data_IF_362808346594
#
_entry.id   IF_362808346594
#
_cell.length_a   1.000
_cell.length_b   1.000
_cell.length_c   1.000
_cell.angle_alpha   90.00
_cell.angle_beta   90.00
_cell.angle_gamma   90.00
#
_symmetry.space_group_name_H-M   'P 1'
#
loop_
_entity.id
_entity.type
_entity.pdbx_description
1 polymer ?
#
# COMPACT_ATOMS: atom_id res chain seq x y z
N UNK A 1 9.32 11.42 19.81
CA UNK A 1 9.70 12.44 18.44
C UNK A 1 8.14 13.11 18.49
N UNK A 2 7.78 14.27 18.71
CA UNK A 2 6.49 14.89 18.83
C UNK A 2 6.24 15.79 17.93
N UNK A 3 5.73 15.92 17.55
CA UNK A 3 5.65 17.16 16.68
C UNK A 3 4.27 17.81 16.88
N UNK A 4 4.23 19.06 17.76
CA UNK A 4 3.15 19.75 18.05
C UNK A 4 3.24 20.80 16.89
N UNK A 5 1.65 20.79 16.00
CA UNK A 5 1.71 21.76 14.96
C UNK A 5 0.96 22.81 15.72
N UNK A 6 1.45 24.46 15.90
CA UNK A 6 1.15 25.27 16.42
C UNK A 6 0.26 25.87 15.25
N UNK A 7 -0.77 26.65 15.34
CA UNK A 7 -1.84 27.86 15.01
C UNK A 7 -1.32 28.77 13.48
N UNK A 8 -1.65 28.51 13.09
CA UNK A 8 -1.91 29.99 12.22
C UNK A 8 -3.35 30.92 12.10
N UNK A 9 -4.07 31.19 12.83
CA UNK A 9 -5.03 32.55 12.31
C UNK A 9 -4.99 34.08 11.85
N UNK A 10 -5.21 34.00 10.70
CA UNK A 10 -4.56 35.78 9.87
C UNK A 10 -5.92 36.20 10.38
N UNK A 11 -6.07 37.38 11.40
CA UNK A 11 -6.77 38.20 11.69
C UNK A 11 -6.11 39.37 10.75
N UNK A 12 -7.26 39.88 9.55
CA UNK A 12 -6.80 41.00 8.93
C UNK A 12 -7.33 42.26 9.27
N UNK A 13 -6.64 43.34 9.81
CA UNK A 13 -7.19 44.28 9.79
C UNK A 13 -6.86 45.29 9.33
N UNK A 14 -7.80 46.13 8.20
CA UNK A 14 -7.85 46.92 7.45
C UNK A 14 -8.32 48.15 8.07
N UNK A 15 -7.35 49.15 7.90
CA UNK A 15 -7.61 50.72 8.50
C UNK A 15 -7.59 51.54 7.27
N UNK A 16 -8.76 52.58 6.65
CA UNK A 16 -8.49 53.10 5.50
C UNK A 16 -9.86 54.45 6.48
N UNK A 17 -9.40 55.25 5.90
CA UNK A 17 -9.66 56.91 6.08
C UNK A 17 -10.97 57.44 4.69
N UNK A 18 -12.10 57.90 5.58
CA UNK A 18 -13.31 58.54 4.98
C UNK A 18 -12.98 59.43 3.15
N UNK A 19 -13.67 59.26 2.00
CA UNK A 19 -14.14 60.31 1.68
C UNK A 19 -15.66 60.12 1.08
N UNK A 20 -16.38 61.17 0.98
CA UNK A 20 -17.86 60.98 0.99
C UNK A 20 -18.57 61.08 -0.26
N UNK A 21 -18.88 59.79 -0.68
CA UNK A 21 -19.58 59.46 -1.78
C UNK A 21 -21.27 58.55 -1.52
N UNK A 22 -22.02 59.24 -0.87
CA UNK A 22 -23.59 58.61 -0.17
C UNK A 22 -24.59 58.18 -0.82
N UNK A 23 -24.13 57.53 -2.25
CA UNK A 23 -24.96 56.74 -3.01
C UNK A 23 -24.41 55.61 -4.11
N UNK A 24 -24.14 54.64 -3.30
CA UNK A 24 -23.32 53.52 -4.52
C UNK A 24 -22.62 52.44 -3.54
N UNK A 25 -22.41 53.13 -2.40
CA UNK A 25 -21.00 52.38 -1.12
C UNK A 25 -21.71 50.57 -0.87
N UNK A 26 -23.02 50.70 -0.72
CA UNK A 26 -23.91 49.77 0.69
C UNK A 26 -24.14 48.63 -1.01
N UNK A 27 -24.78 49.21 -1.95
CA UNK A 27 -24.40 47.68 -3.49
C UNK A 27 -23.34 47.18 -3.36
N UNK A 28 -22.17 48.08 -3.72
CA UNK A 28 -20.95 47.77 -3.89
C UNK A 28 -20.27 46.91 -3.36
N UNK A 29 -20.62 47.14 -1.77
CA UNK A 29 -20.21 46.21 -0.37
C UNK A 29 -20.55 44.78 -0.03
N UNK A 30 -22.23 45.12 -0.65
CA UNK A 30 -22.92 43.44 -0.36
C UNK A 30 -22.11 42.46 -2.03
N UNK A 31 -22.08 43.47 -2.94
CA UNK A 31 -21.49 42.68 -3.62
C UNK A 31 -20.37 42.21 -3.96
N UNK A 32 -19.55 42.84 -3.51
CA UNK A 32 -18.16 42.12 -2.70
C UNK A 32 -17.89 40.91 -1.50
N UNK A 33 -19.15 41.70 -0.30
CA UNK A 33 -19.10 40.33 0.52
C UNK A 33 -20.19 39.03 -0.08
N UNK A 34 -20.76 39.20 -0.99
CA UNK A 34 -20.92 37.74 -2.00
C UNK A 34 -19.83 37.40 -2.51
N UNK A 35 -19.34 38.08 -3.31
CA UNK A 35 -18.49 37.51 -4.09
C UNK A 35 -16.92 36.30 -3.06
N UNK A 36 -16.89 37.56 -1.93
CA UNK A 36 -15.70 36.70 -1.16
C UNK A 36 -16.52 35.37 -0.67
N UNK A 37 -17.59 34.87 -0.20
CA UNK A 37 -18.43 34.22 -0.22
C UNK A 37 -18.10 33.07 -0.82
N UNK A 38 -18.40 33.54 -2.39
CA UNK A 38 -18.51 32.31 -4.03
C UNK A 38 -16.83 31.99 -3.60
N UNK A 39 -15.98 32.74 -3.70
CA UNK A 39 -14.71 32.29 -3.24
C UNK A 39 -14.41 31.27 -2.86
N UNK A 40 -14.83 31.43 -1.16
CA UNK A 40 -14.93 30.78 -0.15
C UNK A 40 -15.23 29.32 -0.16
N UNK A 41 -16.49 29.31 -0.98
CA UNK A 41 -17.61 28.35 -1.31
C UNK A 41 -16.69 27.22 -2.70
N UNK A 42 -16.09 28.12 -4.03
CA UNK A 42 -15.39 27.55 -4.13
C UNK A 42 -13.96 26.68 -3.75
N UNK A 43 -13.60 27.57 -2.71
CA UNK A 43 -12.16 27.12 -2.19
C UNK A 43 -12.47 25.62 -1.12
N UNK A 44 -13.85 25.53 -0.71
CA UNK A 44 -14.03 24.41 -0.13
C UNK A 44 -14.32 23.03 -1.06
N UNK A 45 -14.77 23.22 -2.27
CA UNK A 45 -15.11 22.18 -3.40
C UNK A 45 -13.71 21.96 -3.59
N UNK A 46 -12.93 22.65 -4.03
CA UNK A 46 -11.42 22.51 -4.22
C UNK A 46 -10.91 21.45 -2.78
N UNK A 47 -10.98 21.82 -1.83
CA UNK A 47 -9.94 21.23 -0.98
C UNK A 47 -10.71 19.56 -0.94
N UNK A 48 -11.96 19.41 -1.52
CA UNK A 48 -12.77 18.01 -1.73
C UNK A 48 -12.22 17.56 -2.82
N UNK A 49 -12.09 18.01 -3.60
CA UNK A 49 -11.28 17.24 -4.86
C UNK A 49 -9.88 17.12 -4.60
N UNK A 50 -8.99 17.81 -3.69
CA UNK A 50 -7.47 17.96 -3.76
C UNK A 50 -7.51 16.70 -2.77
N UNK A 51 -8.30 16.76 -1.76
CA UNK A 51 -8.21 15.32 -0.92
C UNK A 51 -8.29 14.05 -1.71
N UNK A 52 -9.38 14.11 -1.97
CA UNK A 52 -9.66 13.03 -2.72
C UNK A 52 -8.69 12.40 -3.98
N UNK A 53 -8.25 13.35 -4.65
CA UNK A 53 -7.00 13.27 -5.59
C UNK A 53 -5.88 12.43 -4.77
N UNK A 54 -5.61 13.10 -3.31
CA UNK A 54 -4.21 12.63 -2.39
C UNK A 54 -4.73 11.08 -1.84
N UNK A 55 -6.06 10.55 -1.53
CA UNK A 55 -6.24 9.84 -0.86
C UNK A 55 -6.19 8.18 -2.88
N UNK A 56 -6.66 8.92 -3.91
CA UNK A 56 -6.86 8.22 -4.87
C UNK A 56 -5.14 7.94 -4.98
N UNK A 57 -4.20 8.72 -5.31
CA UNK A 57 -2.71 8.81 -5.49
C UNK A 57 -2.48 7.85 -4.66
N UNK A 58 -2.05 8.18 -3.09
CA UNK A 58 -1.71 7.45 -2.46
C UNK A 58 -1.90 6.09 -2.13
N UNK A 59 -3.41 5.54 -2.99
CA UNK A 59 -3.74 4.37 -3.05
C UNK A 59 -3.26 3.56 -3.84
N UNK A 60 -3.42 4.18 -5.43
CA UNK A 60 -2.43 3.57 -6.08
C UNK A 60 -1.14 3.10 -6.09
N UNK A 61 -0.42 4.41 -5.41
CA UNK A 61 0.84 3.99 -4.74
C UNK A 61 1.70 2.92 -4.26
N UNK A 62 0.61 3.24 -3.35
CA UNK A 62 0.63 1.71 -2.18
C UNK A 62 0.92 0.13 -3.05
N UNK A 63 -0.49 0.51 -4.13
CA UNK A 63 -0.37 -1.06 -4.90
C UNK A 63 0.60 -1.06 -5.88
N UNK A 64 1.06 -0.04 -6.50
CA UNK A 64 2.40 0.01 -7.15
C UNK A 64 3.38 -0.35 -6.77
N UNK A 65 3.82 -0.91 -5.11
CA UNK A 65 4.65 -1.31 -4.92
C UNK A 65 4.62 -2.92 -4.69
N UNK A 66 3.55 -3.91 -5.15
CA UNK A 66 3.57 -4.98 -5.24
C UNK A 66 4.03 -5.08 -6.79
N UNK A 67 3.74 -4.26 -7.83
CA UNK A 67 4.43 -4.24 -8.83
C UNK A 67 5.90 -4.56 -9.16
N UNK A 68 6.40 -3.56 -8.31
CA UNK A 68 8.18 -3.08 -7.96
C UNK A 68 8.68 -4.28 -6.90
N UNK A 69 8.07 -4.91 -6.39
CA UNK A 69 8.61 -6.47 -5.66
C UNK A 69 8.55 -7.30 -6.38
N UNK A 70 6.88 -7.79 -7.84
CA UNK A 70 6.96 -8.38 -8.59
C UNK A 70 8.52 -8.67 -9.69
N UNK A 71 8.75 -7.08 -10.06
CA UNK A 71 9.87 -7.01 -10.91
C UNK A 71 11.57 -7.72 -10.17
N UNK A 72 11.72 -7.18 -9.02
CA UNK A 72 12.66 -8.26 -8.28
C UNK A 72 13.15 -9.44 -8.28
N UNK A 73 11.69 -9.89 -8.26
CA UNK A 73 11.12 -11.47 -8.15
C UNK A 73 11.04 -12.30 -9.28
N UNK A 74 10.79 -11.52 -10.24
CA UNK A 74 10.99 -11.89 -11.51
C UNK A 74 12.43 -12.04 -12.34
N UNK A 75 12.86 -10.92 -12.17
CA UNK A 75 14.18 -10.88 -12.47
C UNK A 75 15.19 -12.52 -11.56
N UNK A 76 15.52 -12.12 -9.94
CA UNK A 76 15.59 -13.66 -9.22
C UNK A 76 15.17 -14.66 -10.32
N UNK A 77 14.02 -14.67 -10.68
CA UNK A 77 13.90 -16.23 -10.90
C UNK A 77 14.41 -16.12 -12.41
N UNK A 78 14.62 -15.18 -13.39
CA UNK A 78 15.61 -15.44 -14.89
C UNK A 78 16.84 -15.82 -14.70
N UNK A 79 17.63 -14.52 -13.75
CA UNK A 79 19.15 -14.87 -13.41
C UNK A 79 19.57 -16.37 -12.78
N UNK A 80 18.43 -17.12 -12.10
CA UNK A 80 18.70 -18.74 -11.65
C UNK A 80 18.62 -19.57 -12.68
N UNK A 81 17.33 -19.17 -13.53
CA UNK A 81 18.08 -19.81 -15.03
C UNK A 81 18.80 -19.84 -15.60
N UNK A 82 19.36 -18.83 -15.78
CA UNK A 82 20.19 -18.67 -16.67
C UNK A 82 21.98 -19.43 -16.15
N UNK A 83 21.62 -18.53 -14.36
CA UNK A 83 23.27 -19.41 -14.08
C UNK A 83 22.51 -21.46 -14.01
N UNK A 84 21.56 -21.68 -14.29
CA UNK A 84 21.32 -23.17 -14.11
C UNK A 84 21.25 -23.45 -15.68
N UNK A 85 21.30 -23.17 -16.66
CA UNK A 85 21.75 -23.08 -18.27
C UNK A 85 23.33 -23.32 -18.20
N UNK A 86 23.25 -22.56 -17.51
CA UNK A 86 25.30 -22.26 -17.84
C UNK A 86 26.10 -24.00 -16.94
N UNK A 87 25.42 -24.02 -15.78
CA UNK A 87 25.70 -25.42 -14.87
C UNK A 87 25.51 -26.47 -15.97
N UNK A 88 24.49 -26.40 -16.70
CA UNK A 88 24.01 -28.14 -17.54
C UNK A 88 25.21 -28.42 -18.21
N UNK A 89 26.30 -27.21 -18.59
CA UNK A 89 27.03 -27.09 -19.82
C UNK A 89 28.70 -27.80 -19.30
N UNK A 90 28.72 -27.94 -17.90
CA UNK A 90 30.07 -28.12 -17.18
C UNK A 90 30.25 -29.55 -17.21
N UNK A 91 29.49 -30.50 -16.74
CA UNK A 91 29.66 -31.84 -17.02
C UNK A 91 27.82 -32.73 -17.38
N UNK A 92 28.57 -34.02 -17.26
CA UNK A 92 26.68 -34.86 -17.24
C UNK A 92 26.18 -34.89 -16.11
N UNK A 93 27.09 -34.93 -14.97
CA UNK A 93 26.38 -34.90 -13.75
C UNK A 93 25.54 -33.85 -12.96
N UNK A 94 26.21 -32.80 -13.50
CA UNK A 94 25.25 -31.04 -13.33
C UNK A 94 24.19 -30.98 -14.22
N UNK A 95 24.47 -31.38 -15.49
CA UNK A 95 23.29 -31.86 -16.24
C UNK A 95 21.58 -32.96 -16.11
N UNK A 96 22.24 -33.83 -15.68
CA UNK A 96 21.28 -34.84 -14.77
C UNK A 96 20.49 -33.76 -13.62
N UNK A 97 21.60 -33.44 -13.11
CA UNK A 97 20.70 -32.98 -11.28
C UNK A 97 19.95 -31.70 -11.94
N UNK A 98 20.57 -30.89 -12.71
CA UNK A 98 19.80 -29.88 -13.56
C UNK A 98 18.30 -30.14 -14.41
N UNK A 99 18.49 -31.34 -15.02
CA UNK A 99 17.64 -31.62 -15.86
C UNK A 99 16.21 -32.39 -14.50
N UNK A 100 16.74 -32.59 -13.58
CA UNK A 100 15.96 -33.27 -12.55
C UNK A 100 15.27 -32.80 -11.83
N UNK A 101 15.30 -31.14 -11.40
CA UNK A 101 14.70 -30.43 -10.22
C UNK A 101 14.83 -28.98 -10.99
N UNK A 102 15.23 -28.93 -12.20
CA UNK A 102 14.69 -27.25 -13.09
C UNK A 102 13.12 -27.48 -13.26
N UNK A 103 12.11 -28.33 -13.78
CA UNK A 103 10.71 -28.38 -13.39
C UNK A 103 9.88 -27.65 -12.19
N UNK A 104 10.81 -27.95 -10.98
CA UNK A 104 10.55 -26.91 -9.56
C UNK A 104 10.93 -25.66 -9.38
N UNK A 105 11.00 -25.18 -10.47
CA UNK A 105 12.00 -23.95 -10.24
C UNK A 105 10.24 -23.34 -10.73
N UNK A 106 10.15 -21.54 -10.22
CA UNK A 106 8.63 -21.37 -10.49
C UNK A 106 9.09 -20.56 -11.90
N UNK A 107 8.05 -21.04 -12.72
CA UNK A 107 7.66 -20.46 -14.06
C UNK A 107 7.49 -18.55 -14.16
N UNK A 108 7.65 -17.60 -14.46
CA UNK A 108 8.01 -16.61 -14.41
C UNK A 108 6.72 -15.35 -15.09
N UNK A 109 5.86 -16.53 -16.31
CA UNK A 109 4.34 -15.95 -16.44
C UNK A 109 3.57 -16.11 -15.37
N UNK A 110 3.72 -17.50 -14.63
CA UNK A 110 2.66 -17.82 -14.05
C UNK A 110 2.72 -17.04 -12.17
N UNK A 111 4.12 -16.82 -11.94
CA UNK A 111 4.58 -15.43 -10.65
C UNK A 111 3.37 -14.79 -11.04
N UNK A 112 3.93 -14.08 -12.24
CA UNK A 112 3.38 -12.35 -12.56
C UNK A 112 1.88 -12.74 -12.27
N UNK A 113 1.29 -13.19 -13.20
CA UNK A 113 -0.14 -13.59 -12.94
C UNK A 113 -0.58 -13.68 -11.30
N UNK A 114 0.22 -14.51 -10.51
CA UNK A 114 -0.62 -15.09 -9.68
C UNK A 114 -0.19 -13.60 -8.24
N UNK A 115 1.06 -12.85 -8.80
CA UNK A 115 1.08 -11.54 -8.17
C UNK A 115 0.29 -10.49 -8.17
N UNK A 116 0.00 -10.38 -9.74
CA UNK A 116 -0.90 -9.18 -9.77
C UNK A 116 -2.48 -9.48 -9.95
N UNK A 117 -2.70 -10.44 -9.89
CA UNK A 117 -4.11 -11.15 -9.13
C UNK A 117 -4.34 -10.30 -7.78
N UNK A 118 -3.78 -10.22 -7.36
CA UNK A 118 -3.63 -9.51 -5.91
C UNK A 118 -3.72 -8.15 -5.70
N UNK A 119 -3.31 -7.51 -6.55
CA UNK A 119 -3.61 -6.13 -6.65
C UNK A 119 -5.09 -5.87 -7.38
N UNK A 120 -5.06 -6.30 -8.06
CA UNK A 120 -6.61 -6.54 -8.91
C UNK A 120 -7.53 -5.76 -8.24
N UNK A 121 -8.11 -6.75 -7.35
CA UNK A 121 -9.59 -6.83 -6.52
C UNK A 121 -9.33 -5.34 -5.74
N UNK A 122 -8.27 -4.74 -5.11
CA UNK A 122 -7.80 -3.69 -4.65
C UNK A 122 -8.41 -2.62 -5.53
N UNK A 123 -7.76 -3.05 -6.41
CA UNK A 123 -7.55 -1.54 -7.85
C UNK A 123 -9.16 -1.30 -8.15
N UNK A 124 -9.91 -2.50 -8.05
CA UNK A 124 -11.14 -2.52 -8.18
C UNK A 124 -12.36 -2.18 -7.22
N UNK A 125 -11.65 -1.61 -6.33
CA UNK A 125 -12.25 -1.52 -4.91
C UNK A 125 -12.44 0.33 -5.15
N UNK A 126 -11.22 0.63 -5.53
CA UNK A 126 -11.30 2.06 -5.25
C UNK A 126 -12.45 3.17 -6.06
N UNK A 127 -13.26 3.15 -6.86
CA UNK A 127 -14.57 3.75 -6.99
C UNK A 127 -15.20 3.01 -6.27
N UNK A 128 -15.54 2.30 -5.81
CA UNK A 128 -16.70 2.04 -4.51
C UNK A 128 -16.45 2.60 -3.31
N UNK A 129 -14.62 3.05 -2.94
CA UNK A 129 -13.99 3.67 -1.90
C UNK A 129 -14.57 5.17 -1.60
N UNK A 130 -14.70 5.92 -3.03
CA UNK A 130 -15.18 7.26 -3.32
C UNK A 130 -16.24 7.88 -3.40
N UNK A 131 -17.30 6.83 -4.19
CA UNK A 131 -18.73 7.12 -4.28
C UNK A 131 -19.06 7.80 -3.20
N UNK A 132 -19.61 8.01 -2.20
CA UNK A 132 -20.42 9.00 -0.98
C UNK A 132 -19.20 10.31 -1.03
N UNK A 133 -17.99 9.94 -1.11
CA UNK A 133 -17.34 11.28 -1.06
C UNK A 133 -17.40 12.11 -2.51
N UNK A 134 -17.43 11.25 -3.59
CA UNK A 134 -18.06 12.04 -5.06
C UNK A 134 -19.73 12.69 -4.78
N UNK A 135 -20.72 11.82 -4.48
CA UNK A 135 -21.53 12.80 -3.63
C UNK A 135 -21.72 13.71 -2.80
N UNK A 136 -21.27 13.74 -2.05
CA UNK A 136 -21.53 14.88 -0.93
C UNK A 136 -20.71 15.92 -1.56
N UNK A 137 -19.64 15.71 -2.36
CA UNK A 137 -19.01 17.28 -3.40
C UNK A 137 -20.29 17.29 -3.94
N UNK A 138 -20.70 16.85 -4.94
CA UNK A 138 -21.83 16.95 -5.80
C UNK A 138 -22.94 17.56 -5.48
N UNK A 139 -23.33 17.01 -3.93
CA UNK A 139 -24.46 18.33 -3.31
C UNK A 139 -24.19 19.18 -2.92
N UNK A 140 -22.67 19.55 -2.06
CA UNK A 140 -22.57 20.92 -1.94
C UNK A 140 -22.45 21.69 -2.92
N UNK A 141 -21.81 21.51 -4.43
CA UNK A 141 -22.06 22.04 -5.49
C UNK A 141 -23.11 22.54 -5.87
N UNK A 142 -23.93 22.33 -5.99
CA UNK A 142 -25.48 21.93 -6.51
C UNK A 142 -26.23 22.85 -5.58
N UNK A 143 -26.23 22.81 -4.60
CA UNK A 143 -26.42 23.62 -3.41
C UNK A 143 -25.98 24.85 -3.32
N UNK A 144 -24.71 25.32 -3.94
CA UNK A 144 -24.05 26.59 -4.49
C UNK A 144 -24.18 26.72 -5.59
N UNK A 145 -24.38 26.38 -6.86
CA UNK A 145 -24.71 26.91 -7.91
C UNK A 145 -26.28 26.78 -7.99
N UNK A 146 -26.93 26.62 -7.18
CA UNK A 146 -28.54 26.39 -7.56
C UNK A 146 -29.10 27.12 -6.36
N UNK A 147 -29.19 27.28 -5.68
CA UNK A 147 -30.15 27.66 -3.79
C UNK A 147 -29.10 28.74 -3.55
N UNK A 148 -27.97 28.64 -2.97
CA UNK A 148 -27.19 30.15 -2.49
C UNK A 148 -27.25 31.26 -3.71
N UNK A 149 -27.44 30.73 -5.16
CA UNK A 149 -27.29 31.89 -6.06
C UNK A 149 -28.98 32.51 -6.57
N UNK A 150 -29.57 31.24 -6.68
CA UNK A 150 -31.27 31.75 -6.36
C UNK A 150 -31.72 33.03 -5.38
N UNK A 151 -31.54 32.10 -3.95
CA UNK A 151 -31.55 32.92 -3.08
C UNK A 151 -30.89 34.31 -2.30
N UNK A 152 -29.58 34.54 -2.88
CA UNK A 152 -28.90 35.82 -3.39
C UNK A 152 -29.52 36.67 -4.42
N UNK A 153 -30.19 36.11 -5.41
CA UNK A 153 -30.62 37.52 -6.40
C UNK A 153 -31.88 37.62 -6.04
N UNK A 154 -32.57 36.89 -4.94
CA UNK A 154 -33.84 37.64 -4.06
C UNK A 154 -34.29 38.13 -3.57
N UNK A 155 -32.48 38.42 -2.99
CA UNK A 155 -32.61 39.90 -1.36
C UNK A 155 -32.54 40.89 -1.71
N UNK A 156 -33.28 41.96 -1.38
CA UNK A 156 -33.26 43.25 -1.80
C UNK A 156 -32.40 44.12 -0.74
N UNK A 157 -31.50 43.07 0.42
CA UNK A 157 -31.36 44.09 1.58
C UNK A 157 -29.95 43.01 2.34
N UNK A 158 -29.28 44.29 2.60
CA UNK A 158 -28.20 43.04 3.79
C UNK A 158 -28.40 42.18 4.74
N UNK A 159 -29.56 42.18 5.31
CA UNK A 159 -30.32 41.49 6.46
C UNK A 159 -30.38 39.70 5.79
N UNK A 160 -31.13 40.13 4.53
CA UNK A 160 -31.39 39.12 3.64
C UNK A 160 -29.93 38.63 3.29
N UNK A 161 -28.83 38.87 2.96
CA UNK A 161 -27.60 38.58 2.28
C UNK A 161 -27.11 37.96 3.64
N UNK A 162 -27.35 38.32 4.50
CA UNK A 162 -26.59 37.62 5.88
C UNK A 162 -27.00 36.89 5.89
N UNK A 163 -28.58 36.55 6.30
CA UNK A 163 -29.21 35.10 6.29
C UNK A 163 -28.62 34.41 5.25
N UNK A 164 -28.76 34.64 4.46
CA UNK A 164 -28.59 33.74 3.09
C UNK A 164 -26.97 33.01 3.14
N UNK A 165 -26.22 33.57 3.77
CA UNK A 165 -25.03 33.24 3.44
C UNK A 165 -24.91 32.33 5.00
N UNK A 166 -25.41 33.00 6.06
CA UNK A 166 -25.51 32.17 7.40
C UNK A 166 -26.26 30.62 7.60
N UNK A 167 -26.89 30.49 6.71
CA UNK A 167 -27.75 29.21 5.97
C UNK A 167 -26.59 28.34 4.64
N UNK A 168 -26.03 28.75 3.97
CA UNK A 168 -25.00 28.24 2.99
C UNK A 168 -23.94 27.86 4.20
N UNK A 169 -23.63 29.02 4.97
CA UNK A 169 -22.38 28.34 6.13
C UNK A 169 -22.70 27.10 6.89
N UNK A 170 -23.83 27.05 7.45
CA UNK A 170 -24.27 26.28 8.01
C UNK A 170 -24.34 24.92 6.97
N UNK A 171 -25.47 25.05 6.16
CA UNK A 171 -24.89 23.55 4.92
C UNK A 171 -23.58 23.11 4.73
N UNK A 172 -22.74 24.22 4.53
CA UNK A 172 -20.91 23.82 4.53
C UNK A 172 -20.51 22.99 5.86
N UNK A 173 -21.06 23.76 7.08
CA UNK A 173 -20.24 22.90 7.65
C UNK A 173 -20.53 21.29 8.12
N UNK A 174 -22.30 21.42 7.87
CA UNK A 174 -22.48 19.93 8.02
C UNK A 174 -21.98 19.02 6.72
N UNK A 175 -21.75 19.69 5.72
CA UNK A 175 -21.02 18.58 4.58
C UNK A 175 -19.91 18.20 4.82
N UNK A 176 -19.18 19.59 5.23
CA UNK A 176 -17.89 19.07 5.80
C UNK A 176 -17.39 17.93 6.59
N UNK A 177 -18.21 17.75 7.81
CA UNK A 177 -18.50 17.07 8.78
C UNK A 177 -18.55 16.10 8.10
N UNK A 178 -19.67 15.43 7.29
CA UNK A 178 -19.71 13.72 6.56
C UNK A 178 -19.10 13.82 5.46
N UNK A 179 -18.31 14.95 5.00
CA UNK A 179 -17.24 14.29 3.80
C UNK A 179 -15.88 13.90 4.58
N UNK A 180 -15.25 14.74 5.52
CA UNK A 180 -14.14 14.05 6.87
C UNK A 180 -14.94 12.79 7.14
N UNK A 181 -15.86 12.85 7.60
CA UNK A 181 -16.24 10.95 8.25
C UNK A 181 -15.92 10.02 7.11
N UNK A 182 -16.74 10.42 5.81
CA UNK A 182 -16.28 9.61 4.58
C UNK A 182 -15.17 9.13 4.29
N UNK A 183 -13.89 10.41 4.37
CA UNK A 183 -12.93 10.21 4.06
C UNK A 183 -11.98 9.50 5.11
N UNK A 184 -12.49 9.59 6.41
CA UNK A 184 -11.57 8.32 7.31
C UNK A 184 -12.26 6.91 7.13
N UNK A 185 -13.42 6.63 6.23
CA UNK A 185 -14.28 5.91 6.30
C UNK A 185 -13.18 4.65 5.03
N UNK A 186 -13.40 5.71 3.91
CA UNK A 186 -12.63 5.67 3.24
C UNK A 186 -11.09 5.02 2.88
N UNK A 187 -10.40 6.00 3.76
CA UNK A 187 -9.56 5.52 3.94
C UNK A 187 -9.17 4.06 4.91
N UNK A 188 -10.11 3.91 6.09
CA UNK A 188 -9.93 2.92 6.68
C UNK A 188 -10.11 1.56 5.80
N UNK A 189 -10.85 1.52 5.22
CA UNK A 189 -11.58 0.33 3.91
C UNK A 189 -10.82 -0.22 3.02
N UNK A 190 -9.73 1.66 2.20
CA UNK A 190 -8.83 1.73 1.66
C UNK A 190 -7.47 0.70 2.00
N UNK A 191 -7.08 1.07 3.46
CA UNK A 191 -5.99 0.52 4.42
C UNK A 191 -6.49 -1.30 4.29
N UNK A 192 -7.16 -1.58 4.82
CA UNK A 192 -7.97 -2.95 4.61
C UNK A 192 -7.51 -3.94 3.50
N UNK A 193 -7.94 -2.91 2.21
CA UNK A 193 -8.38 -3.55 1.27
C UNK A 193 -6.49 -3.37 0.40
N UNK A 194 -5.29 -2.93 0.61
CA UNK A 194 -4.47 -2.75 0.38
C UNK A 194 -3.62 -3.74 1.58
N UNK A 195 -3.89 -3.50 2.50
CA UNK A 195 -3.14 -4.97 3.31
C UNK A 195 -3.27 -6.16 2.66
N UNK A 196 -4.78 -6.72 2.84
CA UNK A 196 -5.39 -7.96 1.70
C UNK A 196 -4.54 -8.19 0.55
N UNK A 197 -4.05 -7.38 -0.43
CA UNK A 197 -3.79 -7.62 -1.65
C UNK A 197 -1.85 -7.79 -1.27
N UNK A 198 -1.15 -6.59 -0.32
CA UNK A 198 0.22 -7.09 0.11
C UNK A 198 0.29 -8.27 1.08
N UNK A 199 -0.55 -8.87 1.75
CA UNK A 199 -0.26 -10.36 2.09
C UNK A 199 -0.48 -11.44 1.35
N UNK A 200 -1.81 -11.39 0.26
CA UNK A 200 -1.74 -11.95 -0.48
C UNK A 200 -0.59 -12.42 -1.53
N UNK A 201 0.06 -10.86 -2.07
CA UNK A 201 1.24 -11.07 -2.95
C UNK A 201 3.01 -11.32 -1.95
N UNK A 202 2.82 -11.20 -0.94
CA UNK A 202 3.73 -11.52 0.20
C UNK A 202 3.67 -12.92 0.48
N UNK A 203 2.70 -13.98 0.42
CA UNK A 203 2.27 -15.40 0.33
C UNK A 203 3.00 -15.98 -1.23
N UNK A 204 2.31 -15.08 -2.11
CA UNK A 204 2.81 -15.08 -3.42
C UNK A 204 4.23 -15.53 -3.73
N UNK A 205 5.01 -14.34 -3.10
CA UNK A 205 6.37 -14.09 -3.64
C UNK A 205 7.25 -14.94 -2.82
N UNK A 206 6.83 -15.41 -1.57
CA UNK A 206 7.56 -16.10 -0.31
C UNK A 206 7.42 -17.48 -0.38
N UNK A 207 6.43 -17.85 -1.28
CA UNK A 207 6.02 -19.54 -1.95
C UNK A 207 7.28 -19.29 -3.05
N UNK A 208 7.19 -18.82 -4.16
CA UNK A 208 8.19 -18.55 -5.47
C UNK A 208 9.44 -18.75 -4.70
N UNK A 209 9.92 -17.71 -3.87
CA UNK A 209 11.71 -17.51 -3.66
C UNK A 209 11.75 -19.20 -2.65
N UNK A 210 11.08 -19.69 -1.99
CA UNK A 210 11.07 -21.13 -1.45
C UNK A 210 11.39 -22.03 -2.13
N UNK A 211 10.29 -22.20 -3.46
CA UNK A 211 11.02 -23.08 -4.73
C UNK A 211 12.38 -22.89 -5.01
N UNK A 212 12.49 -21.43 -5.51
CA UNK A 212 13.99 -21.16 -5.46
C UNK A 212 15.01 -21.51 -5.31
N UNK A 213 15.05 -21.55 -3.56
CA UNK A 213 15.78 -21.82 -2.79
C UNK A 213 15.80 -23.24 -2.51
N UNK A 214 14.55 -24.13 -2.52
CA UNK A 214 14.87 -25.40 -2.76
C UNK A 214 15.06 -25.76 -3.64
N UNK A 215 14.56 -25.32 -4.64
CA UNK A 215 15.28 -26.09 -6.21
C UNK A 215 17.06 -25.63 -6.56
N UNK A 216 17.44 -24.53 -5.94
CA UNK A 216 18.78 -24.30 -5.79
C UNK A 216 19.94 -25.51 -4.86
N UNK A 217 19.02 -25.86 -3.90
CA UNK A 217 19.66 -26.31 -2.87
C UNK A 217 19.67 -27.85 -3.23
N UNK A 218 18.82 -28.47 -4.01
CA UNK A 218 18.49 -29.85 -4.33
C UNK A 218 19.55 -30.30 -5.72
N UNK A 219 19.73 -28.79 -6.55
CA UNK A 219 20.62 -29.46 -7.55
C UNK A 219 22.11 -28.78 -6.86
N UNK A 220 22.56 -28.11 -6.32
CA UNK A 220 24.20 -28.11 -5.29
C UNK A 220 24.16 -29.57 -4.80
N UNK A 221 23.01 -30.15 -4.01
CA UNK A 221 23.34 -31.42 -3.48
C UNK A 221 23.76 -32.54 -3.97
N UNK A 222 22.69 -32.92 -5.39
CA UNK A 222 22.60 -33.53 -6.44
C UNK A 222 24.33 -33.61 -7.17
N UNK A 223 24.66 -32.15 -7.30
CA UNK A 223 25.79 -31.82 -8.15
C UNK A 223 27.20 -32.43 -7.50
N UNK A 224 27.13 -32.50 -5.93
CA UNK A 224 27.88 -32.78 -4.79
C UNK A 224 28.44 -34.28 -4.68
N UNK A 225 27.33 -35.12 -5.06
CA UNK A 225 26.70 -36.58 -4.98
C UNK A 225 26.96 -36.58 -3.17
N UNK A 226 25.83 -35.27 -2.93
CA UNK A 226 25.69 -35.23 -1.15
C UNK A 226 24.29 -35.84 -0.59
N UNK A 227 23.78 -35.91 -2.17
CA UNK A 227 22.47 -37.06 -2.33
C UNK A 227 23.13 -38.13 -1.90
N UNK A 228 23.39 -38.86 -1.45
CA UNK A 228 23.86 -40.28 -0.94
C UNK A 228 23.51 -41.82 -2.09
N UNK A 229 24.01 -42.17 -2.36
CA UNK A 229 23.81 -43.30 -3.35
C UNK A 229 22.23 -44.25 -2.73
N UNK A 230 21.30 -44.99 -3.64
CA UNK A 230 20.75 -45.26 -2.92
C UNK A 230 20.81 -47.19 -2.65
N UNK A 231 20.77 -46.73 -0.66
CA UNK A 231 21.51 -47.85 0.11
C UNK A 231 22.56 -46.97 0.84
N UNK A 232 23.26 -45.90 0.64
CA UNK A 232 23.89 -45.00 1.90
C UNK A 232 23.24 -43.87 2.49
N UNK A 233 23.11 -44.65 3.57
CA UNK A 233 22.50 -43.50 4.81
C UNK A 233 23.68 -43.32 5.48
N UNK A 234 23.86 -41.98 6.36
CA UNK A 234 25.04 -42.21 7.30
C UNK A 234 24.83 -42.89 8.09
N UNK A 235 25.60 -43.63 7.91
CA UNK A 235 25.61 -45.07 9.07
C UNK A 235 25.54 -43.98 10.65
N UNK A 236 25.93 -43.05 10.59
CA UNK A 236 26.26 -42.49 12.41
C UNK A 236 24.92 -41.62 12.35
N UNK A 237 23.71 -42.17 12.52
CA UNK A 237 22.54 -41.31 13.13
C UNK A 237 22.60 -41.19 14.42
N UNK A 238 22.62 -39.08 15.02
CA UNK A 238 22.75 -39.67 16.73
C UNK A 238 21.40 -38.88 16.41
N UNK A 239 20.54 -39.29 17.51
CA UNK A 239 19.13 -38.90 17.97
C UNK A 239 19.22 -38.10 18.97
N UNK A 240 18.90 -36.54 18.98
CA UNK A 240 19.10 -35.72 19.94
C UNK A 240 17.72 -35.71 20.40
N UNK A 241 17.63 -35.16 21.19
CA UNK A 241 15.95 -34.82 21.45
C UNK A 241 15.70 -33.54 21.65
N UNK A 242 14.54 -33.17 21.26
CA UNK A 242 13.65 -31.83 21.17
C UNK A 242 14.11 -30.76 22.54
N UNK A 243 14.36 -31.49 23.62
CA UNK A 243 14.67 -30.71 24.86
C UNK A 243 16.17 -30.14 24.81
N UNK A 244 16.82 -30.69 24.18
CA UNK A 244 18.58 -30.35 24.04
C UNK A 244 18.94 -29.36 23.28
N UNK A 245 18.06 -28.73 22.38
CA UNK A 245 17.89 -27.85 21.48
C UNK A 245 17.29 -26.24 22.27
N UNK A 246 18.45 -25.49 23.09
CA UNK A 246 17.97 -24.72 23.71
C UNK A 246 17.51 -23.35 22.53
N UNK A 247 15.97 -23.01 22.48
CA UNK A 247 15.63 -21.89 21.65
C UNK A 247 15.97 -20.79 21.75
N UNK A 248 16.33 -20.46 23.35
CA UNK A 248 16.89 -19.41 24.36
C UNK A 248 18.28 -18.59 23.95
N UNK A 249 19.29 -19.89 23.37
CA UNK A 249 20.62 -19.38 22.98
C UNK A 249 20.87 -20.69 21.85
N UNK A 250 20.83 -20.56 20.73
CA UNK A 250 20.87 -21.48 19.61
C UNK A 250 22.37 -22.46 19.13
N UNK A 251 22.34 -23.01 21.36
CA UNK A 251 23.80 -23.91 20.93
C UNK A 251 23.34 -25.34 21.16
N UNK A 252 24.05 -26.13 20.67
CA UNK A 252 23.80 -27.44 20.80
C UNK A 252 25.14 -27.76 21.02
N UNK A 253 25.28 -29.06 22.08
CA UNK A 253 26.27 -30.09 22.52
C UNK A 253 27.04 -30.40 21.29
N UNK A 254 28.66 -30.10 21.47
CA UNK A 254 29.18 -30.29 20.38
C UNK A 254 29.06 -31.88 19.63
N UNK A 255 28.51 -32.16 18.66
CA UNK A 255 29.00 -33.74 18.52
C UNK A 255 29.39 -34.53 17.80
N UNK A 256 31.10 -33.76 17.63
CA UNK A 256 31.86 -34.58 17.74
C UNK A 256 33.42 -34.44 18.70
N UNK A 257 32.33 -34.05 19.84
CA UNK A 257 33.75 -33.91 21.16
C UNK A 257 33.67 -35.48 21.65
N UNK A 258 34.87 -35.99 21.72
CA UNK A 258 35.57 -37.32 22.29
C UNK A 258 35.06 -38.20 20.94
N UNK A 259 34.79 -37.98 19.54
CA UNK A 259 34.78 -39.34 18.89
C UNK A 259 36.14 -39.10 17.99
N UNK A 260 36.84 -39.85 17.63
CA UNK A 260 37.74 -40.26 16.35
C UNK A 260 37.49 -39.85 15.26
N UNK A 261 38.37 -39.26 14.84
CA UNK A 261 38.32 -38.57 13.12
C UNK A 261 37.87 -39.35 11.82
N UNK A 262 37.18 -40.32 12.15
CA UNK A 262 36.92 -41.99 11.03
C UNK A 262 35.15 -41.98 10.51
N UNK A 263 34.61 -41.28 11.18
CA UNK A 263 33.32 -40.66 10.85
C UNK A 263 33.10 -39.65 9.62
N UNK A 264 32.57 -40.26 8.59
CA UNK A 264 32.57 -39.68 6.90
C UNK A 264 31.35 -38.82 6.79
N UNK A 265 30.28 -38.78 8.02
CA UNK A 265 29.37 -38.10 8.05
C UNK A 265 28.70 -38.31 9.23
N UNK A 266 27.68 -37.35 10.02
CA UNK A 266 26.72 -37.08 11.39
C UNK A 266 25.46 -36.84 10.60
N UNK A 267 24.34 -37.20 10.80
CA UNK A 267 23.27 -37.07 10.97
C UNK A 267 22.32 -36.98 12.16
N UNK A 268 21.97 -35.31 12.64
CA UNK A 268 21.03 -35.27 13.60
C UNK A 268 19.46 -35.85 13.40
N UNK A 269 18.97 -36.41 13.75
CA UNK A 269 17.82 -36.71 13.89
C UNK A 269 16.98 -35.95 15.24
N UNK A 270 16.02 -35.11 15.08
CA UNK A 270 15.52 -34.20 16.13
C UNK A 270 14.26 -35.01 16.43
N UNK A 271 14.11 -35.59 18.12
CA UNK A 271 12.97 -36.25 18.25
C UNK A 271 12.53 -35.47 19.78
#
# INVERSE_FOLDING_TARGET
MGFTSLFSLLLVVVTGTLAEHAFDNTTTHLDAYIEANRRHHNAILQDYENRMEIFETNYNESLKTIDIQLEFLVNAIRVNEEALNTLELLNELNKECVNKYKPSLPEEEVTKALVQSCSYSAYKRLPSLEEDLMETRMNLKDYYARTFETDVTLCDNEACVTNVVSKANSFTATNQKTFATQMDTATCLGKGSLKTALDCSFTAQSNALSLLASTKTLIDRCSQKADCKPGGYCEHVEKISSHMVNYTKPMVDNPFYGKNETSSCLLWQIY
#
